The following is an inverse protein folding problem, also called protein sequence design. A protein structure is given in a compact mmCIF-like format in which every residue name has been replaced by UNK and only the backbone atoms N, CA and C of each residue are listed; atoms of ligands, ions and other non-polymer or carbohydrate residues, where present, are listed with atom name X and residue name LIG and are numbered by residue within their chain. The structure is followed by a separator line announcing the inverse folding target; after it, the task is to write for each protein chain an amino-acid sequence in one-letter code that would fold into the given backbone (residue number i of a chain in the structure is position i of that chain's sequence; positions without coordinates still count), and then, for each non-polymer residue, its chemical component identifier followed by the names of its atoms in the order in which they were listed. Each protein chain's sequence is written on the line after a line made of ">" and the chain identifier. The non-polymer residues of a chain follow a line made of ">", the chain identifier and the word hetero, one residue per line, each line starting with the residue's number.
data_IF_261480426774
#
_entry.id   IF_261480426774
#
_cell.length_a   1.000
_cell.length_b   1.000
_cell.length_c   1.000
_cell.angle_alpha   90.00
_cell.angle_beta   90.00
_cell.angle_gamma   90.00
#
_symmetry.space_group_name_H-M   'P 1'
#
loop_
_entity.id
_entity.type
_entity.pdbx_description
1 polymer ?
#
# COMPACT_ATOMS: atom_id res chain seq x y z
N UNK A 1 1.09 -11.71 15.87
CA UNK A 1 0.59 -10.78 15.77
C UNK A 1 2.25 -9.97 14.79
N UNK A 2 2.40 -9.78 13.82
CA UNK A 2 3.68 -9.06 13.21
C UNK A 2 4.06 -7.90 13.49
N UNK A 3 5.43 -8.07 13.70
CA UNK A 3 6.00 -6.63 14.10
C UNK A 3 7.29 -6.26 13.71
N UNK A 4 7.47 -5.29 13.59
CA UNK A 4 9.20 -4.45 12.81
C UNK A 4 9.86 -4.42 13.44
N UNK A 5 11.12 -5.33 12.75
CA UNK A 5 12.42 -4.98 14.04
C UNK A 5 13.49 -4.56 12.51
N UNK A 6 14.36 -3.37 13.42
CA UNK A 6 15.59 -2.69 12.65
C UNK A 6 16.61 -3.78 12.95
N UNK A 7 17.16 -4.40 11.92
CA UNK A 7 18.71 -5.13 11.92
C UNK A 7 20.07 -4.16 11.65
N UNK A 8 20.82 -4.27 12.57
CA UNK A 8 22.26 -3.39 11.99
C UNK A 8 22.95 -4.58 11.42
N UNK A 9 23.51 -4.12 10.61
CA UNK A 9 24.52 -5.02 9.41
C UNK A 9 25.97 -4.49 9.84
N UNK A 10 26.94 -5.33 9.83
CA UNK A 10 28.23 -4.41 9.79
C UNK A 10 28.58 -2.85 8.50
N UNK A 11 28.71 -2.19 9.22
CA UNK A 11 29.34 -0.80 8.41
C UNK A 11 28.24 0.03 8.60
N UNK A 12 27.24 0.51 9.82
CA UNK A 12 25.81 1.13 9.80
C UNK A 12 25.16 0.86 8.87
N UNK A 13 24.88 0.08 7.93
CA UNK A 13 23.82 -0.47 7.00
C UNK A 13 22.57 -1.10 7.63
N UNK A 14 21.25 -0.18 7.75
CA UNK A 14 20.25 -0.91 8.78
C UNK A 14 19.27 -1.18 7.68
N UNK A 15 18.87 -2.42 8.29
CA UNK A 15 17.68 -3.25 7.55
C UNK A 15 16.78 -3.43 8.33
N UNK A 16 15.08 -2.99 7.86
CA UNK A 16 13.88 -3.42 8.57
C UNK A 16 13.54 -4.65 8.32
N UNK A 17 13.09 -5.55 9.09
CA UNK A 17 12.64 -6.72 8.58
C UNK A 17 10.96 -6.72 9.36
N UNK A 18 10.19 -7.18 8.63
CA UNK A 18 8.99 -7.73 8.94
C UNK A 18 8.60 -9.09 9.58
N UNK A 19 8.98 -9.22 10.92
CA UNK A 19 8.51 -10.72 11.76
C UNK A 19 7.33 -11.11 12.21
N UNK A 20 7.02 -12.51 11.74
CA UNK A 20 5.97 -13.17 13.15
C UNK A 20 6.61 -13.06 13.89
N UNK A 21 5.60 -12.33 15.01
CA UNK A 21 5.78 -12.14 16.14
C UNK A 21 5.62 -13.59 17.46
N UNK A 22 4.99 -14.72 16.98
CA UNK A 22 4.69 -15.80 17.21
C UNK A 22 5.57 -16.48 17.56
N UNK A 23 6.15 -16.80 15.93
CA UNK A 23 7.14 -17.83 15.42
C UNK A 23 8.93 -16.54 16.09
N UNK A 24 9.22 -15.97 16.13
CA UNK A 24 9.96 -14.87 15.71
C UNK A 24 11.07 -15.26 14.89
N UNK A 25 10.14 -15.41 13.83
CA UNK A 25 10.97 -15.69 12.10
C UNK A 25 10.55 -14.42 11.58
N UNK A 26 10.82 -14.51 10.74
CA UNK A 26 10.76 -13.40 9.73
C UNK A 26 9.67 -13.88 8.44
N UNK A 27 8.55 -12.95 8.06
CA UNK A 27 7.72 -12.88 6.67
C UNK A 27 8.47 -13.39 5.30
N UNK A 28 8.27 -14.88 4.82
CA UNK A 28 9.52 -15.08 3.99
C UNK A 28 9.18 -14.21 2.33
N UNK A 29 7.86 -13.87 2.09
CA UNK A 29 7.65 -13.40 0.79
C UNK A 29 8.06 -11.86 1.39
N UNK A 30 7.79 -10.57 2.57
CA UNK A 30 7.95 -9.49 2.87
C UNK A 30 9.78 -10.12 2.46
N UNK A 31 10.15 -10.79 3.53
CA UNK A 31 11.46 -11.13 3.33
C UNK A 31 12.40 -11.05 1.89
N UNK A 32 12.06 -11.75 1.19
CA UNK A 32 12.01 -11.87 -0.64
C UNK A 32 11.94 -10.38 -1.04
N UNK A 33 11.05 -9.49 -0.94
CA UNK A 33 11.27 -8.62 -1.54
C UNK A 33 11.97 -7.68 -1.06
N UNK A 34 12.17 -7.37 0.00
CA UNK A 34 13.06 -6.70 0.93
C UNK A 34 14.78 -7.14 -0.12
N UNK A 35 15.12 -7.87 0.37
CA UNK A 35 16.17 -8.54 -0.25
C UNK A 35 16.41 -8.05 -1.80
N UNK A 36 14.99 -8.42 -2.05
CA UNK A 36 15.31 -8.44 -3.88
C UNK A 36 15.49 -6.49 -4.74
N UNK A 37 14.56 -5.66 -3.51
CA UNK A 37 13.43 -4.64 -4.07
C UNK A 37 14.37 -3.63 -3.24
N UNK A 38 14.37 -3.94 -1.62
CA UNK A 38 14.20 -2.50 -0.40
C UNK A 38 15.66 -2.20 -0.01
N UNK A 39 16.17 -3.61 -0.07
CA UNK A 39 17.59 -3.32 0.73
C UNK A 39 18.90 -2.22 0.24
N UNK A 40 18.88 -1.86 -1.28
CA UNK A 40 19.33 -0.80 -1.67
C UNK A 40 18.27 0.57 -1.03
N UNK A 41 17.52 1.05 -0.81
CA UNK A 41 16.68 2.09 -0.77
C UNK A 41 16.62 2.47 0.73
N UNK A 42 16.45 3.85 0.84
CA UNK A 42 17.04 4.30 2.69
C UNK A 42 15.99 3.93 3.76
N UNK A 43 16.75 3.46 4.94
CA UNK A 43 15.98 2.69 6.26
C UNK A 43 14.36 3.43 6.40
N UNK A 44 14.50 4.76 6.12
CA UNK A 44 12.59 5.36 6.15
C UNK A 44 11.76 4.88 4.89
N UNK A 45 12.39 4.19 3.34
CA UNK A 45 11.25 4.18 2.73
C UNK A 45 11.38 2.60 3.04
N UNK A 46 12.14 1.82 3.14
CA UNK A 46 12.32 0.49 3.78
C UNK A 46 10.92 0.22 4.82
N UNK A 47 11.11 1.06 5.78
CA UNK A 47 10.11 1.29 6.98
C UNK A 47 8.85 1.26 6.38
N UNK A 48 8.63 2.16 6.22
CA UNK A 48 7.47 2.76 4.58
C UNK A 48 6.66 2.19 4.05
N UNK A 49 7.56 1.29 3.42
CA UNK A 49 7.19 0.17 2.65
C UNK A 49 6.53 -0.99 3.57
N UNK A 50 7.43 -2.02 4.57
CA UNK A 50 7.30 -2.32 5.49
C UNK A 50 6.13 -2.53 6.10
N UNK A 51 5.82 -1.31 6.91
CA UNK A 51 4.50 -0.85 7.93
C UNK A 51 3.23 -1.26 6.58
N UNK A 52 3.15 -0.60 5.17
CA UNK A 52 2.49 -0.81 4.52
C UNK A 52 1.72 -2.12 4.34
N UNK A 53 2.83 -3.69 4.09
CA UNK A 53 2.67 -4.71 3.84
C UNK A 53 2.50 -5.24 5.25
N UNK A 54 2.91 -4.65 6.81
CA UNK A 54 2.31 -5.04 7.75
C UNK A 54 1.32 -4.89 8.04
N UNK A 55 0.15 -4.14 7.70
CA UNK A 55 -0.92 -3.52 7.60
C UNK A 55 -2.14 -4.51 6.54
N UNK A 56 -1.64 -4.93 5.37
CA UNK A 56 -2.21 -5.67 4.79
C UNK A 56 -2.06 -7.25 5.15
N UNK A 57 -0.75 -7.57 5.95
CA UNK A 57 -0.89 -9.15 6.52
C UNK A 57 -1.88 -9.23 8.04
N UNK A 58 -2.11 -7.98 8.63
CA UNK A 58 -2.77 -7.86 9.79
C UNK A 58 -4.17 -7.86 9.00
N UNK A 59 -4.56 -7.29 7.91
CA UNK A 59 -6.03 -6.73 6.79
C UNK A 59 -5.83 -8.48 6.79
N UNK A 60 -5.50 -9.23 6.03
CA UNK A 60 -5.82 -10.40 5.61
C UNK A 60 -6.20 -12.24 6.87
N UNK A 61 -5.28 -11.38 7.84
CA UNK A 61 -5.03 -12.71 9.26
C UNK A 61 -6.70 -12.16 9.54
N UNK A 62 -6.70 -10.81 10.00
CA UNK A 62 -8.65 -10.32 10.32
C UNK A 62 -9.78 -11.09 9.39
N UNK A 63 -9.31 -10.74 8.40
CA UNK A 63 -10.43 -11.20 7.54
C UNK A 63 -10.40 -13.12 7.18
N UNK A 64 -9.81 -13.50 7.19
CA UNK A 64 -9.14 -15.10 6.90
C UNK A 64 -8.76 -15.69 7.69
N UNK A 65 -8.55 -15.83 9.28
CA UNK A 65 -7.78 -15.39 10.07
C UNK A 65 -6.66 -17.15 9.51
N UNK A 66 -5.80 -17.14 8.86
CA UNK A 66 -4.76 -17.74 8.43
C UNK A 66 -3.96 -16.32 8.00
N UNK A 67 -2.62 -16.89 7.62
CA UNK A 67 -1.30 -15.94 7.26
C UNK A 67 -1.64 -16.03 5.81
N UNK A 68 -1.05 -14.69 5.49
CA UNK A 68 -0.64 -14.64 3.87
C UNK A 68 -0.22 -15.05 3.89
N UNK A 69 1.08 -15.44 3.71
CA UNK A 69 1.95 -16.66 3.54
C UNK A 69 1.62 -18.05 3.47
N UNK A 70 0.96 -18.29 4.15
CA UNK A 70 0.38 -19.86 4.21
C UNK A 70 -0.55 -19.95 2.99
N UNK A 71 -1.78 -18.89 2.99
CA UNK A 71 -2.30 -18.58 2.02
C UNK A 71 -2.21 -18.42 0.31
N UNK A 72 -0.99 -17.72 0.31
CA UNK A 72 -0.03 -17.38 -1.25
C UNK A 72 0.77 -18.38 -1.89
N UNK A 73 1.20 -19.63 -0.65
CA UNK A 73 1.63 -20.92 -0.77
C UNK A 73 0.31 -22.21 -1.08
N UNK A 74 -0.25 -21.81 -0.61
CA UNK A 74 -1.71 -22.91 -0.78
C UNK A 74 -2.26 -22.75 -2.05
N UNK A 75 -2.89 -21.35 -2.71
CA UNK A 75 -3.38 -21.24 -3.90
C UNK A 75 -2.03 -21.68 -5.32
N UNK A 76 -1.13 -22.16 -4.77
CA UNK A 76 -0.07 -22.42 -6.00
C UNK A 76 0.41 -20.85 -6.08
N UNK A 77 0.78 -20.26 -5.49
CA UNK A 77 0.90 -18.71 -5.64
C UNK A 77 0.35 -17.90 -6.80
N UNK A 78 -1.04 -18.03 -6.55
CA UNK A 78 -1.81 -17.38 -7.81
C UNK A 78 -2.13 -15.87 -6.73
N UNK A 79 -1.83 -15.00 -7.91
CA UNK A 79 -1.35 -13.37 -7.49
C UNK A 79 -3.16 -12.69 -7.54
N UNK A 80 -4.10 -13.60 -7.73
CA UNK A 80 -5.29 -13.10 -8.47
C UNK A 80 -5.81 -12.59 -6.76
N UNK A 81 -5.63 -13.85 -5.82
CA UNK A 81 -6.22 -13.75 -4.05
C UNK A 81 -5.85 -12.23 -3.69
N UNK A 82 -4.27 -11.58 -3.90
CA UNK A 82 -4.31 -10.59 -3.70
C UNK A 82 -5.02 -8.98 -4.21
N UNK A 83 -5.38 -9.39 -5.88
CA UNK A 83 -5.92 -8.24 -6.48
C UNK A 83 -7.16 -8.52 -6.13
N UNK A 84 -7.96 -9.41 -6.15
CA UNK A 84 -9.07 -9.35 -5.92
C UNK A 84 -9.81 -8.94 -4.35
N UNK A 85 -8.64 -8.88 -3.63
CA UNK A 85 -8.54 -8.16 -2.53
C UNK A 85 -8.15 -6.49 -1.68
N UNK A 86 -7.44 -6.16 -3.13
CA UNK A 86 -6.94 -4.53 -3.37
C UNK A 86 -8.50 -3.51 -2.85
N UNK A 87 -9.52 -3.93 -3.02
CA UNK A 87 -10.81 -2.73 -2.82
C UNK A 87 -11.30 -2.71 -1.46
N UNK A 88 -11.22 -4.20 -0.92
CA UNK A 88 -11.20 -4.66 0.38
C UNK A 88 -10.39 -3.88 1.55
N UNK A 89 -9.13 -4.27 1.19
CA UNK A 89 -7.61 -3.18 2.02
C UNK A 89 -8.03 -1.97 1.99
N UNK A 90 -8.22 -1.06 0.47
CA UNK A 90 -8.34 0.15 0.44
C UNK A 90 -9.34 0.50 1.45
N UNK A 91 -10.73 -0.35 1.70
CA UNK A 91 -11.65 -0.08 2.43
C UNK A 91 -11.04 0.19 4.13
N UNK A 92 -10.11 -1.02 4.55
CA UNK A 92 -9.39 -1.26 5.81
C UNK A 92 -8.71 -0.07 5.87
N UNK A 93 -8.20 0.28 5.17
CA UNK A 93 -7.14 1.42 5.36
C UNK A 93 -7.81 2.79 5.89
N UNK A 94 -8.75 2.86 5.54
CA UNK A 94 -10.09 3.79 6.14
C UNK A 94 -10.18 3.73 7.75
N UNK A 95 -10.44 2.59 8.13
CA UNK A 95 -10.54 2.04 9.85
C UNK A 95 -9.94 0.67 10.11
N UNK A 96 -8.56 0.62 9.93
CA UNK A 96 -7.79 -0.42 10.73
C UNK A 96 -8.23 -1.20 11.78
N UNK A 97 -9.15 -0.08 12.81
CA UNK A 97 -9.93 -0.62 14.13
C UNK A 97 -10.74 -1.06 14.55
N UNK A 98 -12.01 -1.54 13.48
CA UNK A 98 -13.19 -1.20 13.45
C UNK A 98 -14.00 -3.00 14.64
N UNK A 99 -12.66 -3.50 14.45
CA UNK A 99 -13.08 -4.67 15.55
C UNK A 99 -12.42 -4.62 17.52
N UNK A 100 -12.03 -3.26 17.33
CA UNK A 100 -11.37 -2.91 18.51
C UNK A 100 -11.80 -1.33 19.20
N UNK A 101 -12.36 -1.31 20.04
CA UNK A 101 -12.55 0.00 20.97
C UNK A 101 -12.11 1.45 20.63
N UNK A 102 -12.75 2.10 19.76
CA UNK A 102 -12.29 3.29 19.47
C UNK A 102 -11.91 4.19 20.37
N UNK A 103 -10.62 4.69 20.54
CA UNK A 103 -10.45 5.87 21.36
C UNK A 103 -10.48 7.54 20.73
N UNK A 104 -10.93 8.17 21.12
CA UNK A 104 -11.19 9.20 20.65
C UNK A 104 -10.27 9.85 20.49
N UNK A 105 -9.15 10.19 20.38
CA UNK A 105 -7.61 10.64 19.65
C UNK A 105 -6.84 9.66 18.65
N UNK A 106 -7.45 8.82 17.64
CA UNK A 106 -7.11 8.40 16.83
C UNK A 106 -7.16 9.39 15.38
N UNK A 107 -5.91 9.65 15.07
CA UNK A 107 -5.24 10.49 13.68
C UNK A 107 -6.33 10.02 12.23
N UNK A 108 -7.88 10.21 11.78
CA UNK A 108 -7.76 9.44 10.85
C UNK A 108 -6.77 9.57 9.87
N UNK A 109 -6.05 8.76 9.22
CA UNK A 109 -5.33 8.09 8.18
C UNK A 109 -5.08 9.37 7.13
N UNK A 110 -4.52 10.18 6.79
CA UNK A 110 -4.42 11.01 5.54
C UNK A 110 -4.62 10.08 4.32
N UNK A 111 -6.10 10.80 3.29
CA UNK A 111 -5.84 9.85 2.54
C UNK A 111 -4.71 9.83 1.37
N UNK A 112 -3.36 10.63 1.93
CA UNK A 112 -2.15 10.61 0.86
C UNK A 112 -1.27 9.53 1.65
N UNK A 113 -1.53 9.14 3.03
CA UNK A 113 -1.01 8.11 3.33
C UNK A 113 -1.41 6.51 2.99
N UNK A 114 -3.09 6.85 2.39
CA UNK A 114 -4.06 5.35 2.70
C UNK A 114 -3.27 4.58 0.69
N UNK A 115 -3.14 6.45 0.15
CA UNK A 115 -2.27 5.90 -1.55
C UNK A 115 -1.22 5.60 -1.55
N UNK A 116 -0.56 6.00 -0.35
CA UNK A 116 1.03 5.30 -0.73
C UNK A 116 1.11 4.00 -0.36
N UNK A 117 0.18 3.33 1.13
CA UNK A 117 0.37 2.17 1.42
C UNK A 117 -0.10 1.49 0.28
N UNK A 118 -1.16 1.67 -0.71
CA UNK A 118 -2.04 0.95 -1.43
C UNK A 118 -0.60 0.79 -2.83
N UNK A 119 -0.56 2.07 -3.32
CA UNK A 119 0.89 1.79 -4.15
C UNK A 119 1.79 0.79 -3.24
N UNK A 120 2.22 0.59 -2.42
CA UNK A 120 3.19 -0.13 -1.61
C UNK A 120 3.06 -1.27 -1.83
N UNK A 121 1.36 -2.12 -1.62
CA UNK A 121 0.80 -3.63 -1.76
C UNK A 121 0.82 -3.49 -3.28
N UNK A 122 0.41 -2.98 -3.83
CA UNK A 122 0.65 -2.76 -5.57
C UNK A 122 1.73 -3.27 -6.34
N UNK A 123 3.06 -2.43 -5.64
CA UNK A 123 4.48 -2.92 -5.87
C UNK A 123 4.98 -4.05 -5.58
N UNK A 124 4.58 -4.26 -4.60
CA UNK A 124 4.76 -5.67 -4.22
C UNK A 124 3.52 -7.07 -4.62
N UNK A 125 2.56 -6.80 -4.98
CA UNK A 125 2.30 -7.72 -5.93
C UNK A 125 2.35 -7.77 -7.15
N UNK A 126 2.78 -6.86 -8.11
CA UNK A 126 3.76 -7.09 -9.16
C UNK A 126 5.14 -7.76 -8.86
N UNK A 127 5.88 -7.59 -7.79
CA UNK A 127 6.73 -8.16 -7.60
C UNK A 127 6.34 -9.50 -7.33
N UNK A 128 5.53 -10.53 -6.69
CA UNK A 128 5.21 -11.33 -6.88
C UNK A 128 4.95 -12.10 -8.04
N UNK A 129 3.91 -11.15 -8.86
CA UNK A 129 3.74 -12.23 -10.53
C UNK A 129 4.95 -12.11 -10.86
N UNK A 130 6.11 -11.36 -11.42
CA UNK A 130 7.53 -11.40 -11.51
C UNK A 130 8.26 -12.29 -11.54
N UNK A 131 7.72 -12.91 -9.73
CA UNK A 131 8.55 -13.87 -9.07
C UNK A 131 7.90 -15.66 -9.58
N UNK A 132 6.87 -15.16 -9.25
CA UNK A 132 5.98 -16.96 -8.80
C UNK A 132 4.70 -17.02 -10.19
N UNK A 133 5.03 -16.04 -10.84
CA UNK A 133 4.00 -16.80 -12.55
C UNK A 133 5.60 -17.08 -13.06
N UNK A 134 5.88 -17.87 -13.20
CA UNK A 134 7.34 -18.61 -13.69
C UNK A 134 7.46 -19.91 -14.32
N UNK A 135 7.99 -20.36 -15.02
CA UNK A 135 7.92 -21.78 -14.93
C UNK A 135 8.47 -22.75 -13.99
N UNK A 136 9.21 -21.64 -12.89
CA UNK A 136 9.46 -22.52 -11.37
C UNK A 136 8.46 -23.08 -10.45
N UNK A 137 7.58 -22.11 -10.86
CA UNK A 137 6.40 -22.42 -10.01
C UNK A 137 4.98 -22.85 -10.47
N UNK A 138 4.95 -22.63 -11.93
CA UNK A 138 3.90 -22.84 -12.71
C UNK A 138 4.32 -24.00 -13.55
N UNK A 139 3.34 -25.13 -14.18
CA UNK A 139 3.14 -25.24 -15.08
C UNK A 139 2.29 -25.16 -16.77
N UNK A 140 2.98 -24.45 -17.24
CA UNK A 140 2.49 -23.55 -18.42
C UNK A 140 3.86 -23.38 -19.14
N UNK A 141 3.63 -23.21 -20.28
CA UNK A 141 4.04 -22.45 -21.20
C UNK A 141 4.76 -21.01 -20.70
N UNK A 142 6.23 -20.64 -21.07
CA UNK A 142 6.98 -19.42 -21.33
C UNK A 142 5.34 -18.60 -21.55
N UNK A 143 5.08 -18.57 -22.91
CA UNK A 143 4.46 -17.34 -23.89
C UNK A 143 3.32 -17.57 -22.57
N UNK A 144 2.59 -18.52 -22.25
CA UNK A 144 1.19 -18.37 -21.33
C UNK A 144 1.17 -17.79 -20.06
N UNK A 145 2.18 -17.89 -19.57
CA UNK A 145 2.64 -17.67 -18.17
C UNK A 145 3.66 -15.42 -18.58
N UNK A 146 4.06 -15.34 -19.72
CA UNK A 146 4.16 -13.91 -19.94
C UNK A 146 2.98 -13.56 -19.89
N UNK A 147 2.21 -13.52 -20.87
CA UNK A 147 0.39 -13.67 -21.41
C UNK A 147 0.01 -12.61 -19.60
N UNK A 148 0.07 -14.08 -18.92
CA UNK A 148 -0.91 -14.30 -17.60
C UNK A 148 -0.06 -13.51 -16.77
N UNK A 149 0.91 -13.03 -16.52
CA UNK A 149 1.56 -12.17 -15.67
C UNK A 149 1.16 -10.52 -16.31
N UNK A 150 1.17 -10.35 -17.52
CA UNK A 150 0.44 -8.93 -18.29
C UNK A 150 -0.59 -8.90 -18.14
N UNK A 151 -1.64 -9.82 -18.05
CA UNK A 151 -2.83 -9.91 -17.55
C UNK A 151 -2.93 -9.26 -16.19
N UNK A 152 -2.58 -9.89 -15.40
CA UNK A 152 -2.71 -9.54 -14.01
C UNK A 152 -2.15 -8.25 -13.65
N UNK A 153 -0.79 -8.38 -14.25
CA UNK A 153 -0.28 -6.44 -14.30
C UNK A 153 -1.08 -5.38 -14.46
N UNK A 154 -1.75 -5.47 -16.13
CA UNK A 154 -2.56 -4.74 -16.22
C UNK A 154 -4.17 -4.52 -15.15
N UNK A 155 -4.52 -5.34 -15.02
CA UNK A 155 -5.55 -5.47 -13.65
C UNK A 155 -4.89 -4.90 -12.53
N UNK A 156 -3.87 -4.58 -12.00
CA UNK A 156 -3.25 -4.16 -11.10
C UNK A 156 -3.04 -2.52 -11.66
N UNK A 157 -2.71 -2.16 -13.10
CA UNK A 157 -2.53 -1.03 -13.22
C UNK A 157 -3.95 0.05 -12.85
N UNK A 158 -4.76 -0.98 -13.55
CA UNK A 158 -6.29 -0.13 -13.11
C UNK A 158 -7.24 0.46 -11.91
N UNK A 159 -6.76 -0.65 -11.20
CA UNK A 159 -6.48 -0.12 -9.52
C UNK A 159 -6.49 0.73 -8.87
N UNK A 160 -4.76 0.49 -9.77
CA UNK A 160 -3.69 2.46 -9.71
C UNK A 160 -4.27 3.50 -10.06
N UNK A 161 -4.34 3.28 -11.10
CA UNK A 161 -5.46 4.76 -11.44
C UNK A 161 -6.81 5.02 -10.95
N UNK A 162 -7.69 3.87 -10.61
CA UNK A 162 -8.69 3.95 -9.61
C UNK A 162 -8.74 5.25 -8.36
N UNK A 163 -7.41 4.51 -7.77
CA UNK A 163 -7.00 5.11 -6.68
C UNK A 163 -6.52 6.55 -6.36
N UNK A 164 -6.15 6.41 -7.69
CA UNK A 164 -5.27 7.72 -7.90
C UNK A 164 -6.83 9.26 -8.34
N UNK A 165 -7.77 8.73 -8.77
CA UNK A 165 -8.62 9.50 -9.18
C UNK A 165 -9.52 9.89 -8.56
N UNK A 166 -9.49 9.65 -6.90
CA UNK A 166 -10.51 10.31 -5.47
C UNK A 166 -10.03 11.44 -5.52
N UNK A 167 -9.68 12.53 -6.31
CA UNK A 167 -9.74 13.81 -6.19
C UNK A 167 -10.79 14.62 -5.82
N UNK A 168 -11.74 14.51 -5.16
CA UNK A 168 -13.22 15.69 -5.27
C UNK A 168 -11.98 16.85 -5.49
N UNK A 169 -12.52 17.72 -6.94
CA UNK A 169 -11.21 18.75 -7.13
C UNK A 169 -11.56 19.87 -6.13
N UNK A 170 -12.52 19.88 -5.47
CA UNK A 170 -13.04 21.14 -4.50
C UNK A 170 -12.64 20.72 -3.22
N UNK A 171 -12.02 19.97 -2.45
CA UNK A 171 -11.74 19.63 -1.42
C UNK A 171 -9.88 20.02 -0.94
N UNK A 172 -9.26 20.09 -1.94
CA UNK A 172 -7.87 20.28 -1.41
C UNK A 172 -7.73 22.00 -1.33
N UNK A 173 -8.36 22.74 -2.04
CA UNK A 173 -8.26 24.22 -1.99
C UNK A 173 -8.96 24.61 -0.89
N UNK A 174 -10.20 24.11 -0.30
CA UNK A 174 -10.83 23.72 1.12
C UNK A 174 -10.05 23.63 2.17
N UNK A 175 -9.28 22.82 2.04
CA UNK A 175 -8.21 22.50 3.55
C UNK A 175 -7.12 23.43 3.59
N UNK A 176 -7.21 24.35 2.59
CA UNK A 176 -6.03 25.22 3.23
C UNK A 176 -6.45 26.37 4.26
N UNK A 177 -7.90 26.50 4.08
CA UNK A 177 -8.65 27.81 4.64
C UNK A 177 -9.75 27.26 5.83
N UNK A 178 -8.87 26.86 6.53
CA UNK A 178 -9.56 26.00 7.91
C UNK A 178 -10.40 27.30 8.67
N UNK A 179 -10.43 28.27 8.65
CA UNK A 179 -11.05 29.12 9.32
C UNK A 179 -11.92 30.28 8.38
N UNK A 180 -12.27 29.49 6.92
CA UNK A 180 -13.12 30.43 6.52
C UNK A 180 -14.90 29.44 6.17
N UNK A 181 -15.55 29.60 6.11
CA UNK A 181 -16.95 29.10 5.18
C UNK A 181 -17.17 29.19 3.96
N UNK A 182 -17.32 28.07 3.36
CA UNK A 182 -17.38 27.82 1.75
C UNK A 182 -17.72 28.94 0.82
N UNK A 183 -18.59 30.07 1.20
CA UNK A 183 -18.40 31.27 0.80
C UNK A 183 -17.58 32.10 0.82
N UNK A 184 -17.03 32.22 1.82
CA UNK A 184 -15.82 33.31 1.96
C UNK A 184 -14.41 32.81 1.31
N UNK A 185 -14.16 31.71 1.24
CA UNK A 185 -13.37 31.26 0.22
C UNK A 185 -13.60 31.55 -0.95
N UNK A 186 -15.41 31.08 -1.80
CA UNK A 186 -15.35 31.39 -3.10
C UNK A 186 -15.28 33.08 -3.75
N UNK A 187 -15.41 33.98 -2.41
CA UNK A 187 -14.89 35.69 -2.28
C UNK A 187 -13.92 35.72 -2.40
N UNK A 188 -12.52 35.35 -1.78
CA UNK A 188 -11.77 34.92 -1.76
C UNK A 188 -10.63 34.79 -2.69
N UNK A 189 -11.23 33.88 -3.62
CA UNK A 189 -10.85 33.53 -4.63
C UNK A 189 -11.23 34.29 -5.79
N UNK A 190 -12.54 34.71 -5.87
CA UNK A 190 -12.65 35.93 -6.47
C UNK A 190 -11.77 37.18 -6.53
N UNK A 191 -11.63 37.77 -5.19
CA UNK A 191 -11.02 39.04 -5.42
C UNK A 191 -9.63 38.80 -5.62
N UNK A 192 -8.74 37.70 -5.57
CA UNK A 192 -7.63 37.27 -6.05
C UNK A 192 -7.31 37.26 -7.58
N UNK A 193 -8.61 36.71 -8.25
CA UNK A 193 -8.99 36.95 -10.03
C UNK A 193 -8.84 37.75 -9.86
N UNK A 194 -9.39 39.07 -9.43
CA UNK A 194 -9.67 40.21 -10.03
C UNK A 194 -8.32 40.69 -9.72
N UNK A 195 -7.43 40.81 -8.91
CA UNK A 195 -6.06 41.63 -8.53
C UNK A 195 -5.09 41.39 -9.77
N UNK A 196 -5.56 39.90 -10.43
CA UNK A 196 -4.24 39.65 -10.98
C UNK A 196 -4.85 40.44 -12.89
N UNK A 197 -5.65 40.91 -12.58
CA UNK A 197 -6.01 41.85 -14.17
C UNK A 197 -5.19 43.60 -14.13
N UNK A 198 -4.69 43.59 -12.54
CA UNK A 198 -3.76 45.07 -12.41
C UNK A 198 -2.07 44.30 -12.17
N UNK A 199 -1.75 43.70 -13.23
CA UNK A 199 -0.06 43.62 -13.03
C UNK A 199 0.39 43.88 -14.90
N UNK A 200 0.65 45.17 -14.95
CA UNK A 200 1.27 45.46 -16.07
C UNK A 200 2.70 45.08 -16.07
#
# INVERSE_FOLDING_TARGET
>A
MFSLIQLNKHLRERLWVLMDSETNLPLFYPLQYLTDHLSHRSPSTQLASLQALKLFYEFWYQKYNVTFCFSFYSSSHNPLIIIDELRAFSHYLENPNSSLISFPFASYPSKKNKNIKLHTIIRFTNYLIQTYVSTRYMDSSPIELSRLANQLSKKLLIYRDEFKQSKRPVDIHFKKFKSMTLDMVKKFIRELHKNKFFKN
#
